data_IF_498172100862
#
_entry.id   IF_498172100862
#
_cell.length_a   1.000
_cell.length_b   1.000
_cell.length_c   1.000
_cell.angle_alpha   90.00
_cell.angle_beta   90.00
_cell.angle_gamma   90.00
#
_symmetry.space_group_name_H-M   'P 1'
#
loop_
_entity.id
_entity.type
_entity.pdbx_description
1 polymer ?
#
# COMPACT_ATOMS: atom_id res chain seq x y z
N UNK A 1 20.15 -8.08 24.40
CA UNK A 1 21.87 -7.65 23.65
C UNK A 1 21.16 -7.16 21.99
N UNK A 2 20.03 -6.48 21.84
CA UNK A 2 20.19 -6.45 20.13
C UNK A 2 20.52 -4.98 19.82
N UNK A 3 21.29 -4.33 20.61
CA UNK A 3 21.07 -2.73 20.73
C UNK A 3 22.85 -2.54 20.45
N UNK A 4 23.68 -3.06 20.19
CA UNK A 4 24.94 -2.89 19.47
C UNK A 4 25.14 -3.31 17.77
N UNK A 5 24.88 -4.36 17.06
CA UNK A 5 24.65 -4.77 15.59
C UNK A 5 23.77 -3.69 14.68
N UNK A 6 22.57 -3.67 15.32
CA UNK A 6 21.51 -2.94 15.15
C UNK A 6 21.55 -1.41 15.05
N UNK A 7 22.03 -1.00 15.88
CA UNK A 7 22.24 0.52 15.97
C UNK A 7 23.31 1.38 15.19
N UNK A 8 24.48 0.22 15.08
CA UNK A 8 25.92 0.56 14.29
C UNK A 8 25.39 0.12 12.70
N UNK A 9 24.82 -0.87 12.41
CA UNK A 9 23.81 -0.73 11.02
C UNK A 9 23.06 0.56 10.64
N UNK A 10 22.32 0.80 11.65
CA UNK A 10 21.54 2.16 11.56
C UNK A 10 22.56 3.47 11.27
N UNK A 11 23.57 3.60 11.94
CA UNK A 11 24.67 4.77 11.37
C UNK A 11 24.90 4.41 10.21
N UNK A 12 25.63 3.08 9.56
CA UNK A 12 26.25 2.96 8.17
C UNK A 12 24.93 3.49 7.43
N UNK A 13 23.88 2.71 7.63
CA UNK A 13 22.77 3.22 6.64
C UNK A 13 22.59 4.71 6.46
N UNK A 14 22.26 5.25 7.63
CA UNK A 14 22.25 7.03 7.33
C UNK A 14 23.46 7.47 6.50
N UNK A 15 25.17 7.30 6.73
CA UNK A 15 25.88 7.37 6.23
C UNK A 15 25.85 7.04 4.67
N UNK A 16 25.06 6.00 4.39
CA UNK A 16 25.09 5.33 2.84
C UNK A 16 23.76 6.26 2.50
N UNK A 17 23.03 6.87 2.93
CA UNK A 17 21.90 7.49 2.45
C UNK A 17 22.01 8.79 2.44
N UNK A 18 23.15 9.39 3.01
CA UNK A 18 23.75 10.84 2.78
C UNK A 18 24.96 10.76 1.52
N UNK A 19 25.75 10.12 1.35
CA UNK A 19 26.48 9.67 0.05
C UNK A 19 25.62 9.63 -1.02
N UNK A 20 24.67 8.48 -1.38
CA UNK A 20 24.00 8.24 -2.29
C UNK A 20 22.53 8.57 -2.53
N UNK A 21 22.06 8.97 -1.11
CA UNK A 21 20.95 9.58 -1.24
C UNK A 21 19.31 9.20 -1.36
N UNK A 22 18.66 9.30 -0.40
CA UNK A 22 17.12 8.74 -0.02
C UNK A 22 16.71 7.94 -1.38
N UNK A 23 16.50 8.57 -1.98
CA UNK A 23 15.98 8.24 -3.17
C UNK A 23 17.09 6.75 -4.04
N UNK A 24 18.12 6.66 -4.03
CA UNK A 24 18.95 5.64 -4.28
C UNK A 24 18.66 3.94 -4.41
N UNK A 25 18.48 4.28 -2.89
CA UNK A 25 18.29 2.72 -1.99
C UNK A 25 17.12 2.08 -2.20
N UNK A 26 15.52 2.89 -2.66
CA UNK A 26 15.06 2.20 -3.17
C UNK A 26 14.52 1.94 -4.44
N UNK A 27 15.52 2.63 -5.15
CA UNK A 27 15.34 2.60 -6.81
C UNK A 27 16.49 1.36 -7.13
N UNK A 28 17.32 0.74 -5.92
CA UNK A 28 17.95 -0.46 -6.50
C UNK A 28 16.97 -1.95 -5.49
N UNK A 29 16.55 -1.35 -4.52
CA UNK A 29 16.06 -2.20 -4.16
C UNK A 29 14.85 -2.77 -4.82
N UNK A 30 14.49 -2.08 -5.79
CA UNK A 30 13.21 -2.18 -6.70
C UNK A 30 13.54 -3.56 -7.67
N UNK A 31 15.30 -2.97 -8.43
CA UNK A 31 15.40 -3.36 -9.28
C UNK A 31 16.15 -5.12 -9.15
N UNK A 32 16.53 -5.18 -7.60
CA UNK A 32 17.18 -6.27 -7.33
C UNK A 32 15.88 -7.10 -6.79
N UNK A 33 14.84 -6.49 -5.87
CA UNK A 33 13.80 -7.37 -5.85
C UNK A 33 13.00 -7.95 -7.10
N UNK A 34 12.97 -6.67 -7.88
CA UNK A 34 12.00 -7.88 -9.39
C UNK A 34 12.65 -8.79 -9.40
N UNK A 35 14.24 -8.56 -10.04
CA UNK A 35 15.22 -9.76 -10.46
C UNK A 35 15.10 -10.61 -9.34
N UNK A 36 15.54 -10.95 -8.08
CA UNK A 36 15.09 -11.95 -6.99
C UNK A 36 13.72 -12.61 -7.41
N UNK A 37 12.77 -11.87 -7.33
CA UNK A 37 11.02 -12.14 -7.72
C UNK A 37 11.06 -13.23 -9.28
N UNK A 38 11.56 -12.85 -9.85
CA UNK A 38 11.66 -13.18 -10.97
C UNK A 38 12.32 -14.56 -11.03
N UNK A 39 13.47 -14.95 -10.70
CA UNK A 39 14.50 -15.86 -10.14
C UNK A 39 14.37 -16.80 -9.60
N UNK A 40 13.23 -16.87 -8.25
CA UNK A 40 12.47 -17.30 -7.21
C UNK A 40 11.41 -17.88 -8.27
N UNK A 41 10.46 -17.34 -9.16
CA UNK A 41 9.33 -17.86 -9.72
C UNK A 41 9.74 -18.33 -10.83
N UNK A 42 10.92 -18.46 -11.35
CA UNK A 42 12.03 -19.47 -12.14
C UNK A 42 12.18 -20.63 -12.02
N UNK A 43 12.50 -20.95 -10.52
CA UNK A 43 13.17 -21.89 -10.03
C UNK A 43 11.80 -22.56 -9.54
N UNK A 44 11.00 -21.90 -9.10
CA UNK A 44 9.40 -22.56 -9.00
C UNK A 44 8.54 -23.33 -10.23
N UNK A 45 8.86 -22.59 -11.24
CA UNK A 45 8.00 -22.72 -12.57
C UNK A 45 8.74 -24.06 -13.26
N UNK A 46 10.60 -24.28 -12.53
CA UNK A 46 11.31 -25.57 -13.05
C UNK A 46 10.90 -26.34 -12.16
N UNK A 47 10.45 -26.44 -11.04
CA UNK A 47 10.35 -27.78 -9.96
C UNK A 47 9.24 -28.56 -9.93
N UNK A 48 7.81 -27.46 -10.23
CA UNK A 48 6.06 -27.53 -10.68
C UNK A 48 5.85 -27.75 -11.56
N UNK A 49 5.36 -28.71 -12.74
CA UNK A 49 4.80 -28.84 -13.87
C UNK A 49 3.39 -27.74 -14.04
N UNK A 50 2.70 -27.58 -14.66
CA UNK A 50 2.69 -26.26 -15.44
C UNK A 50 0.85 -26.32 -14.55
N UNK A 51 1.09 -25.67 -13.26
CA UNK A 51 -0.12 -25.07 -12.27
C UNK A 51 -0.74 -23.85 -13.23
N UNK A 52 -2.08 -24.12 -13.45
CA UNK A 52 -2.51 -22.94 -14.45
C UNK A 52 -2.77 -21.90 -12.99
N UNK A 53 -3.11 -20.62 -14.18
CA UNK A 53 -3.33 -19.11 -13.37
C UNK A 53 -4.12 -19.11 -12.75
N UNK A 54 -4.48 -18.83 -11.55
CA UNK A 54 -5.28 -17.94 -10.14
C UNK A 54 -5.54 -16.87 -10.65
N UNK A 55 -6.37 -16.72 -10.36
CA UNK A 55 -7.50 -15.44 -11.13
C UNK A 55 -6.70 -14.24 -9.99
N UNK A 56 -6.33 -13.32 -10.96
CA UNK A 56 -5.52 -11.96 -10.42
C UNK A 56 -6.61 -11.22 -9.27
N UNK A 57 -6.20 -11.03 -8.39
CA UNK A 57 -7.03 -10.46 -7.18
C UNK A 57 -6.47 -9.09 -7.98
N UNK A 58 -7.09 -8.29 -8.51
CA UNK A 58 -7.30 -6.95 -8.70
C UNK A 58 -6.70 -6.08 -7.27
N UNK A 59 -5.64 -5.42 -7.27
CA UNK A 59 -5.37 -3.88 -6.27
C UNK A 59 -6.72 -3.34 -5.97
N UNK A 60 -7.22 -3.22 -4.88
CA UNK A 60 -7.95 -2.79 -4.22
C UNK A 60 -7.28 -1.15 -4.22
N UNK A 61 -7.79 -0.61 -5.49
CA UNK A 61 -7.79 1.08 -5.35
C UNK A 61 -7.96 1.34 -3.99
N UNK A 62 -7.73 1.50 -2.72
CA UNK A 62 -7.40 2.55 -1.69
C UNK A 62 -6.69 3.60 -1.50
N UNK A 63 -6.97 4.44 -2.69
CA UNK A 63 -6.53 5.96 -2.48
C UNK A 63 -7.94 6.77 -2.85
N UNK A 64 -8.77 6.97 -2.08
CA UNK A 64 -9.75 8.12 -2.13
C UNK A 64 -10.59 8.46 -3.83
N UNK A 65 -11.67 9.05 -3.23
CA UNK A 65 -11.83 10.70 -3.29
C UNK A 65 -12.57 10.95 -2.19
N UNK A 66 -12.17 12.87 -1.79
CA UNK A 66 -13.28 13.21 -1.42
C UNK A 66 -14.56 13.37 -0.78
N UNK A 67 -14.40 14.14 0.39
CA UNK A 67 -15.95 15.03 0.77
C UNK A 67 -16.75 14.68 1.33
N UNK A 68 -17.17 14.23 2.15
CA UNK A 68 -17.88 14.15 2.89
C UNK A 68 -18.66 15.41 4.35
N UNK A 69 -18.10 16.48 3.35
CA UNK A 69 -18.76 17.75 3.84
C UNK A 69 -20.37 17.98 4.42
N UNK A 70 -21.06 17.79 5.31
CA UNK A 70 -21.94 18.39 5.63
C UNK A 70 -22.61 19.33 4.99
N UNK A 71 -23.85 19.38 3.89
CA UNK A 71 -24.43 20.79 4.40
C UNK A 71 -26.16 20.15 4.43
N UNK A 72 -27.21 20.78 5.13
CA UNK A 72 -28.24 20.43 5.60
C UNK A 72 -29.28 20.18 4.29
N UNK A 73 -30.57 19.71 4.62
CA UNK A 73 -31.50 20.20 4.27
C UNK A 73 -32.28 19.29 3.89
N UNK A 74 -33.32 19.11 5.03
CA UNK A 74 -34.29 18.30 5.35
C UNK A 74 -35.52 19.04 6.07
N UNK A 75 -36.31 19.37 4.82
CA UNK A 75 -37.50 19.86 5.12
C UNK A 75 -38.80 19.20 4.86
N UNK A 76 -39.19 18.79 5.65
CA UNK A 76 -40.46 17.80 5.79
C UNK A 76 -40.74 17.87 6.83
N UNK A 77 -41.52 19.01 7.36
CA UNK A 77 -42.45 18.48 9.02
C UNK A 77 -43.55 18.58 7.52
N UNK A 78 -44.45 17.24 8.35
CA UNK A 78 -45.54 17.07 7.22
C UNK A 78 -46.83 18.41 8.02
N UNK A 79 -47.82 18.49 6.65
CA UNK A 79 -48.73 19.31 7.13
C UNK A 79 -49.54 18.60 8.03
N UNK A 80 -49.87 19.13 9.16
CA UNK A 80 -51.21 18.84 9.80
C UNK A 80 -52.52 20.01 9.91
N UNK A 81 -53.31 19.35 9.07
CA UNK A 81 -54.09 20.00 8.29
C UNK A 81 -55.80 19.90 9.14
N UNK A 82 -56.62 20.51 9.07
CA UNK A 82 -57.22 21.36 9.65
C UNK A 82 -58.28 21.16 10.34
N UNK A 83 -59.06 21.93 11.35
CA UNK A 83 -60.39 21.48 12.04
C UNK A 83 -60.36 20.88 13.16
N UNK A 84 -60.97 21.09 14.37
CA UNK A 84 -61.98 21.76 15.24
C UNK A 84 -62.42 21.69 15.95
N UNK A 85 -62.66 22.42 16.40
CA UNK A 85 -63.65 22.22 18.35
C UNK A 85 -62.66 22.08 19.73
#
# INVERSE_FOLDING_TARGET
MFGMGASELMIILVIILLLFGASKLPELGRSLGSGLSNFKKGLKDGDEGPTLPEPKSAPRAAAEPAKSAAPAEVPATPPSDPHDS
#
